data_IF_775773942584
#
_entry.id   IF_775773942584
#
_cell.length_a   1.000
_cell.length_b   1.000
_cell.length_c   1.000
_cell.angle_alpha   90.00
_cell.angle_beta   90.00
_cell.angle_gamma   90.00
#
_symmetry.space_group_name_H-M   'P 1'
#
loop_
_entity.id
_entity.type
_entity.pdbx_description
1 polymer ?
#
# COMPACT_ATOMS: atom_id res chain seq x y z
N UNK A 1 12.39 18.98 7.38
CA UNK A 1 13.39 18.30 6.10
C UNK A 1 12.25 18.66 4.74
N UNK A 2 12.97 18.98 4.14
CA UNK A 2 12.74 19.55 2.72
C UNK A 2 12.28 18.27 2.23
N UNK A 3 10.77 18.22 1.55
CA UNK A 3 10.99 16.65 0.41
C UNK A 3 10.65 17.46 -1.04
N UNK A 4 11.08 16.98 -1.97
CA UNK A 4 10.39 17.10 -3.53
C UNK A 4 9.20 15.94 -3.72
N UNK A 5 8.56 17.17 -3.99
CA UNK A 5 7.65 16.42 -4.64
C UNK A 5 7.09 16.61 -6.32
N UNK A 6 7.06 15.42 -7.00
CA UNK A 6 6.85 15.26 -8.48
C UNK A 6 5.86 14.64 -9.19
N UNK A 7 5.21 14.55 -9.97
CA UNK A 7 4.32 14.32 -10.83
C UNK A 7 4.98 13.37 -11.66
N UNK A 8 4.86 12.24 -11.78
CA UNK A 8 5.13 10.79 -13.08
C UNK A 8 4.12 10.68 -13.56
N UNK A 9 4.72 9.97 -14.62
CA UNK A 9 3.88 8.99 -14.93
C UNK A 9 4.73 7.85 -14.81
N UNK A 10 3.55 6.57 -14.38
CA UNK A 10 3.85 5.07 -14.37
C UNK A 10 3.87 4.13 -15.55
N UNK A 11 4.60 4.14 -16.32
CA UNK A 11 4.54 3.62 -17.53
C UNK A 11 4.47 1.72 -18.08
N UNK A 12 4.42 1.71 -18.37
CA UNK A 12 4.20 -0.07 -18.47
C UNK A 12 3.54 -1.04 -19.40
N UNK A 13 3.31 -2.33 -20.01
CA UNK A 13 2.79 -3.11 -20.70
C UNK A 13 1.69 -2.24 -21.66
N UNK A 14 2.21 -1.11 -22.63
CA UNK A 14 1.49 -0.05 -23.08
C UNK A 14 0.33 1.18 -22.46
N UNK A 15 0.35 1.03 -21.50
CA UNK A 15 -0.51 1.97 -20.33
C UNK A 15 0.65 2.92 -19.84
N UNK A 16 -0.01 4.03 -19.34
CA UNK A 16 0.22 5.29 -18.84
C UNK A 16 -0.29 5.13 -17.58
N UNK A 17 -0.13 5.55 -16.07
CA UNK A 17 -0.64 6.07 -14.75
C UNK A 17 -0.36 7.24 -14.31
N UNK A 18 -1.34 8.15 -14.36
CA UNK A 18 -0.55 8.89 -13.21
C UNK A 18 -0.36 8.91 -12.11
N UNK A 19 0.88 9.72 -11.17
CA UNK A 19 1.13 9.41 -10.16
C UNK A 19 1.81 10.46 -9.31
N UNK A 20 2.20 10.61 -8.27
CA UNK A 20 2.51 11.56 -7.22
C UNK A 20 3.88 11.13 -6.35
N UNK A 21 5.00 11.40 -7.06
CA UNK A 21 6.00 10.89 -6.44
C UNK A 21 6.95 11.72 -4.98
N UNK A 22 6.76 11.70 -3.92
CA UNK A 22 7.42 12.45 -3.14
C UNK A 22 8.63 11.23 -2.40
N UNK A 23 10.15 12.57 -2.27
CA UNK A 23 11.35 12.46 -2.06
C UNK A 23 11.97 13.23 -0.91
N UNK A 24 11.86 12.49 0.27
CA UNK A 24 12.92 13.40 1.14
C UNK A 24 14.27 13.22 1.01
N UNK A 25 14.87 14.58 2.03
CA UNK A 25 16.38 14.55 1.51
C UNK A 25 17.22 13.74 1.29
N UNK A 26 17.31 12.89 2.33
CA UNK A 26 17.82 11.35 2.83
C UNK A 26 16.83 10.30 3.13
N UNK A 27 16.59 9.84 2.23
CA UNK A 27 15.30 8.59 2.19
C UNK A 27 15.77 7.18 2.40
N UNK A 28 15.23 6.48 3.47
CA UNK A 28 15.46 5.22 3.98
C UNK A 28 15.14 4.03 3.52
N UNK A 29 13.82 4.40 2.71
CA UNK A 29 13.12 3.20 1.80
C UNK A 29 11.93 4.26 0.88
N UNK A 30 10.85 3.17 0.19
CA UNK A 30 10.16 3.47 -1.15
C UNK A 30 8.57 2.47 -0.21
N UNK A 31 7.88 3.48 -0.06
CA UNK A 31 6.30 2.90 0.33
C UNK A 31 5.35 3.79 -1.45
N UNK A 32 5.00 2.47 -1.64
CA UNK A 32 4.03 2.68 -2.79
C UNK A 32 2.79 2.29 -2.76
N UNK A 33 1.84 2.96 -2.82
CA UNK A 33 -0.09 3.12 -2.12
C UNK A 33 -0.64 2.27 -3.37
N UNK A 34 -0.93 1.56 -2.89
CA UNK A 34 -2.66 0.95 -3.52
C UNK A 34 -3.70 1.28 -2.86
N UNK A 35 -4.54 2.14 -3.93
CA UNK A 35 -5.71 2.94 -3.33
C UNK A 35 -6.89 1.65 -3.25
N UNK A 36 -7.98 2.19 -1.89
CA UNK A 36 -9.33 1.38 -2.19
C UNK A 36 -10.22 1.67 -3.82
N UNK A 37 -11.35 0.92 -3.70
CA UNK A 37 -12.46 0.98 -4.46
C UNK A 37 -12.92 2.33 -4.29
N UNK A 38 -13.21 3.40 -5.43
CA UNK A 38 -13.70 4.11 -5.87
C UNK A 38 -12.54 5.05 -5.48
N UNK A 39 -11.53 5.24 -5.25
CA UNK A 39 -11.02 6.07 -4.56
C UNK A 39 -9.42 5.98 -6.07
N UNK A 40 -8.50 6.93 -5.75
CA UNK A 40 -7.48 7.60 -6.86
C UNK A 40 -6.31 8.47 -5.49
N UNK A 41 -5.13 8.28 -6.60
CA UNK A 41 -3.96 8.97 -5.42
C UNK A 41 -4.11 9.82 -4.95
N UNK A 42 -5.58 10.99 -5.11
CA UNK A 42 -6.07 11.97 -4.42
C UNK A 42 -7.12 11.46 -3.47
N UNK A 43 -6.83 10.29 -2.49
CA UNK A 43 -7.27 9.87 -1.46
C UNK A 43 -6.71 10.87 -0.31
N UNK A 44 -7.78 11.77 0.54
CA UNK A 44 -7.44 12.67 1.35
C UNK A 44 -6.70 11.38 2.49
N UNK A 45 -6.98 10.40 2.88
CA UNK A 45 -6.61 9.62 3.74
C UNK A 45 -4.98 8.46 3.30
N UNK A 46 -4.76 8.22 2.05
CA UNK A 46 -3.86 8.22 1.74
C UNK A 46 -2.58 9.09 2.08
N UNK A 47 -3.55 10.33 1.39
CA UNK A 47 -2.05 11.28 1.49
C UNK A 47 -1.87 11.93 2.88
N UNK A 48 -2.69 11.60 3.86
CA UNK A 48 -2.29 12.45 5.30
C UNK A 48 -1.13 10.89 5.94
N UNK A 49 -1.52 9.51 5.81
CA UNK A 49 -0.64 8.42 5.89
C UNK A 49 0.87 8.96 5.45
N UNK A 50 0.65 9.22 3.67
CA UNK A 50 2.01 9.36 3.09
C UNK A 50 3.30 10.35 3.41
N UNK A 51 2.09 11.74 3.74
CA UNK A 51 2.55 12.60 4.70
C UNK A 51 3.20 12.73 5.78
N UNK A 52 3.24 11.80 6.79
CA UNK A 52 3.62 10.94 8.00
C UNK A 52 5.13 10.06 7.48
N UNK A 53 4.70 9.41 6.74
CA UNK A 53 5.70 8.57 6.17
C UNK A 53 6.56 8.95 5.37
N UNK A 54 6.42 10.49 4.98
CA UNK A 54 7.43 11.24 4.07
C UNK A 54 8.59 12.17 5.29
N UNK A 55 7.63 12.36 6.48
CA UNK A 55 8.11 13.16 8.18
C UNK A 55 8.79 12.26 8.15
N UNK A 56 8.52 9.90 8.44
CA UNK A 56 9.59 9.30 8.85
C UNK A 56 10.30 9.16 8.16
N UNK A 57 11.01 10.08 6.58
CA UNK A 57 12.13 9.48 5.76
C UNK A 57 12.12 8.30 5.04
N UNK A 58 10.30 8.43 4.40
CA UNK A 58 10.42 7.52 3.32
C UNK A 58 9.81 8.16 1.96
N UNK A 59 10.44 7.88 0.51
CA UNK A 59 9.80 7.87 -0.79
C UNK A 59 8.30 7.69 -0.42
N UNK A 60 7.60 8.27 -1.06
CA UNK A 60 6.07 7.78 -1.11
C UNK A 60 5.45 7.73 -2.47
N UNK A 61 4.49 6.74 -3.34
CA UNK A 61 4.40 6.79 -5.12
C UNK A 61 2.87 6.60 -4.51
N UNK A 62 1.77 7.46 -4.53
CA UNK A 62 0.26 7.45 -4.98
C UNK A 62 0.87 7.50 -6.14
N UNK A 63 -0.23 6.47 -7.38
CA UNK A 63 -0.62 6.51 -8.13
C UNK A 63 -2.31 6.03 -8.35
N UNK A 64 -2.58 5.83 -9.81
CA UNK A 64 -4.08 5.83 -9.82
C UNK A 64 -3.75 3.97 -10.08
N UNK A 65 -4.72 3.05 -10.03
CA UNK A 65 -4.71 1.85 -10.21
C UNK A 65 -5.76 1.75 -11.60
N UNK A 66 -6.31 2.18 -12.10
CA UNK A 66 -7.22 2.30 -13.07
C UNK A 66 -6.86 4.10 -13.78
N UNK A 67 -6.81 3.40 -15.38
CA UNK A 67 -6.70 4.67 -16.50
C UNK A 67 -8.14 5.19 -16.64
N UNK A 68 -8.43 6.36 -16.84
CA UNK A 68 -9.29 7.47 -16.93
C UNK A 68 -10.25 6.99 -17.52
N UNK A 69 -10.60 5.99 -19.07
CA UNK A 69 -11.61 5.42 -19.53
C UNK A 69 -11.88 4.04 -18.32
N UNK A 70 -10.91 3.51 -17.71
CA UNK A 70 -11.41 2.08 -16.35
C UNK A 70 -11.97 2.98 -15.71
N UNK A 71 -12.26 4.23 -14.77
CA UNK A 71 -12.38 4.32 -13.77
C UNK A 71 -13.81 5.00 -14.41
N UNK A 72 -13.93 5.46 -15.62
CA UNK A 72 -15.23 6.09 -16.31
C UNK A 72 -15.91 4.64 -16.53
N UNK A 73 -15.49 3.52 -16.66
CA UNK A 73 -16.17 2.21 -17.05
C UNK A 73 -16.78 1.54 -15.64
N UNK A 74 -15.76 1.87 -14.70
CA UNK A 74 -15.99 1.02 -13.28
C UNK A 74 -16.97 1.94 -11.93
N UNK A 75 -17.16 3.40 -13.00
CA UNK A 75 -18.28 3.89 -12.14
C UNK A 75 -19.62 3.76 -12.35
N UNK A 76 -19.69 2.97 -12.92
CA UNK A 76 -20.96 2.49 -14.15
C UNK A 76 -21.29 1.00 -13.13
N UNK A 77 -20.11 0.12 -13.19
CA UNK A 77 -20.47 -1.14 -13.48
C UNK A 77 -19.86 -2.11 -12.08
N UNK A 78 -18.78 -0.99 -11.37
CA UNK A 78 -17.89 -1.69 -10.01
C UNK A 78 -17.14 -2.84 -10.25
N UNK A 79 -16.97 -3.04 -11.72
CA UNK A 79 -16.57 -4.28 -11.89
C UNK A 79 -14.73 -4.67 -11.51
N UNK A 80 -14.33 -3.32 -12.07
CA UNK A 80 -12.80 -3.20 -12.00
C UNK A 80 -12.33 -3.20 -10.39
N UNK A 81 -13.03 -1.81 -9.50
CA UNK A 81 -12.82 -1.80 -8.09
C UNK A 81 -12.64 -3.31 -7.59
N UNK A 82 -12.68 -4.47 -7.75
CA UNK A 82 -12.99 -5.52 -7.22
C UNK A 82 -11.78 -6.83 -7.92
N UNK A 83 -11.32 -6.28 -9.18
CA UNK A 83 -10.60 -6.80 -10.55
C UNK A 83 -8.85 -6.99 -9.77
N UNK A 84 -9.07 -8.01 -8.26
CA UNK A 84 -7.73 -8.02 -7.88
C UNK A 84 -6.59 -8.18 -8.98
N UNK A 85 -6.50 -9.41 -9.10
CA UNK A 85 -5.49 -9.30 -10.98
C UNK A 85 -5.30 -8.78 -11.41
N UNK A 86 -6.01 -7.50 -11.84
CA UNK A 86 -6.23 -6.20 -12.47
C UNK A 86 -4.91 -5.18 -11.53
N UNK A 87 -5.46 -5.09 -10.68
CA UNK A 87 -5.04 -4.17 -9.74
C UNK A 87 -3.63 -4.11 -9.36
N UNK A 88 -3.17 -5.55 -8.74
CA UNK A 88 -2.38 -6.57 -8.38
C UNK A 88 -0.89 -6.17 -9.57
N UNK A 89 -1.70 -6.63 -10.81
CA UNK A 89 -1.06 -6.04 -12.19
C UNK A 89 0.02 -4.56 -12.30
N UNK A 90 -1.32 -3.56 -12.00
CA UNK A 90 -1.01 -2.40 -11.89
C UNK A 90 0.13 -2.20 -11.10
N UNK A 91 0.01 -1.98 -9.92
CA UNK A 91 0.88 -2.58 -8.73
C UNK A 91 2.18 -3.14 -8.82
N UNK A 92 2.00 -4.09 -9.30
CA UNK A 92 3.66 -5.09 -9.72
C UNK A 92 4.12 -3.93 -11.12
N UNK A 93 3.71 -3.74 -12.07
CA UNK A 93 4.04 -2.48 -13.10
C UNK A 93 4.48 -1.43 -12.07
N UNK A 94 4.08 -0.79 -10.79
CA UNK A 94 4.61 0.50 -10.79
C UNK A 94 5.88 0.34 -10.33
N UNK A 95 5.84 -1.40 -9.80
CA UNK A 95 7.10 -1.66 -9.03
C UNK A 95 8.26 -1.87 -9.73
N UNK A 96 8.06 -2.80 -10.95
CA UNK A 96 9.38 -3.09 -11.86
C UNK A 96 9.70 -1.41 -12.82
N UNK A 97 8.11 0.00 -12.84
CA UNK A 97 8.68 0.65 -13.39
C UNK A 97 9.53 1.64 -12.58
N UNK A 98 9.59 1.56 -11.07
CA UNK A 98 10.64 2.22 -10.81
C UNK A 98 11.87 1.55 -10.45
N UNK A 99 11.81 0.62 -10.60
CA UNK A 99 13.33 -0.68 -10.89
C UNK A 99 14.19 -0.04 -12.00
N UNK A 100 13.18 0.29 -13.56
CA UNK A 100 13.72 0.47 -14.66
C UNK A 100 14.00 2.25 -14.72
N UNK A 101 13.38 2.98 -13.53
CA UNK A 101 12.97 4.71 -13.94
C UNK A 101 15.04 5.12 -13.71
N UNK A 102 15.77 4.70 -13.14
CA UNK A 102 16.88 5.26 -12.66
C UNK A 102 16.78 6.54 -11.78
N UNK A 103 15.65 6.64 -10.89
CA UNK A 103 15.58 7.18 -10.13
C UNK A 103 16.10 6.76 -8.83
N UNK A 104 16.78 7.81 -7.52
CA UNK A 104 17.32 7.20 -6.86
C UNK A 104 16.61 6.53 -5.70
N UNK A 105 14.97 7.00 -5.67
CA UNK A 105 13.86 6.36 -5.23
C UNK A 105 13.77 4.66 -5.38
N UNK A 106 14.05 4.45 -6.79
CA UNK A 106 14.26 2.93 -7.08
C UNK A 106 14.65 2.14 -6.70
N UNK A 107 16.37 2.59 -6.12
CA UNK A 107 17.35 1.69 -5.82
C UNK A 107 16.87 1.23 -3.87
N UNK A 108 15.95 1.79 -3.36
CA UNK A 108 16.04 1.65 -2.22
C UNK A 108 14.93 0.07 -1.99
N UNK A 109 15.30 0.09 -0.67
CA UNK A 109 13.92 -1.36 -0.05
C UNK A 109 12.21 -0.38 -0.53
N UNK A 110 11.31 -1.16 -1.23
CA UNK A 110 10.19 -1.05 -1.18
C UNK A 110 9.20 -1.58 0.26
N UNK A 111 8.58 -1.00 0.45
CA UNK A 111 7.40 -0.94 1.43
C UNK A 111 5.51 -0.77 0.19
N UNK A 112 4.77 -1.74 0.78
CA UNK A 112 3.44 -1.44 -0.06
C UNK A 112 2.44 -1.08 1.30
N UNK A 113 1.84 -0.17 0.67
CA UNK A 113 0.28 0.74 2.03
C UNK A 113 -0.30 0.47 0.89
N UNK A 114 -1.60 -0.87 1.32
CA UNK A 114 -2.43 -1.40 0.86
C UNK A 114 -4.15 -0.69 1.53
N UNK A 115 -5.04 -0.28 0.89
CA UNK A 115 -6.31 0.32 1.26
C UNK A 115 -7.37 -0.50 1.21
N UNK A 116 -8.07 -1.39 1.67
CA UNK A 116 -9.11 -1.95 1.53
C UNK A 116 -9.06 -3.39 0.48
N UNK A 117 -9.97 -3.06 -0.89
CA UNK A 117 -9.20 -3.83 -2.12
C UNK A 117 -7.88 -3.66 -2.62
N UNK A 118 -7.04 -2.24 -2.27
CA UNK A 118 -5.99 -2.08 -2.51
C UNK A 118 -5.71 -2.66 -1.77
N UNK A 119 -5.08 -3.88 -0.55
CA UNK A 119 -4.46 -4.22 0.25
C UNK A 119 -4.50 -5.79 0.01
N UNK A 120 -5.65 -6.03 -0.94
CA UNK A 120 -5.48 -7.88 -1.69
C UNK A 120 -4.21 -7.82 -2.60
N UNK A 121 -4.89 -6.27 -3.21
CA UNK A 121 -3.42 -5.86 -4.19
C UNK A 121 -2.00 -6.36 -3.98
N UNK A 122 -1.48 -5.18 -2.90
CA UNK A 122 -0.70 -4.96 -1.98
C UNK A 122 -0.30 -6.67 -1.89
N UNK A 123 -0.64 -7.62 -1.11
CA UNK A 123 -0.85 -8.98 -0.99
C UNK A 123 0.38 -9.72 -2.13
N UNK A 124 -0.25 -9.46 -3.02
CA UNK A 124 -0.67 -9.91 -4.39
C UNK A 124 1.21 -9.82 -5.00
N UNK A 125 0.93 -8.84 -5.27
CA UNK A 125 2.25 -7.99 -5.83
C UNK A 125 3.44 -8.60 -4.79
N UNK A 126 3.14 -8.26 -3.86
CA UNK A 126 4.82 -8.94 -2.45
C UNK A 126 4.70 -10.23 -2.67
N UNK A 127 3.88 -11.13 -2.88
CA UNK A 127 4.20 -12.52 -3.22
C UNK A 127 4.96 -12.74 -4.60
N UNK A 128 4.76 -11.87 -5.53
CA UNK A 128 5.45 -11.69 -7.01
C UNK A 128 6.81 -11.25 -6.90
N UNK A 129 6.51 -9.99 -6.20
CA UNK A 129 7.77 -9.44 -6.05
C UNK A 129 8.72 -9.60 -4.66
N UNK A 130 9.46 -10.59 -4.37
CA UNK A 130 9.54 -10.77 -2.96
C UNK A 130 10.92 -10.56 -2.71
N UNK A 131 11.71 -10.00 -3.71
CA UNK A 131 13.31 -9.59 -3.87
C UNK A 131 13.24 -8.15 -3.56
N UNK A 132 12.38 -7.06 -3.82
CA UNK A 132 12.31 -5.98 -4.24
C UNK A 132 11.29 -5.24 -3.08
N UNK A 133 10.12 -6.05 -2.92
CA UNK A 133 9.04 -6.03 -1.96
C UNK A 133 9.56 -6.25 -0.11
N UNK A 134 9.97 -5.55 0.87
CA UNK A 134 10.33 -5.82 1.65
C UNK A 134 9.48 -5.90 3.06
N UNK A 135 8.06 -5.56 3.18
CA UNK A 135 7.23 -5.23 3.91
C UNK A 135 5.58 -5.00 3.35
N UNK A 136 4.85 -4.98 3.98
CA UNK A 136 3.37 -4.70 3.44
C UNK A 136 2.44 -4.06 4.58
N UNK A 137 1.83 -3.17 4.65
CA UNK A 137 0.84 -2.66 5.49
C UNK A 137 -0.72 -2.65 5.10
N UNK A 138 -1.82 -3.36 5.47
CA UNK A 138 -3.24 -3.31 4.99
C UNK A 138 -4.02 -2.76 5.73
N UNK A 139 -4.26 -1.40 5.40
CA UNK A 139 -5.41 -0.71 6.46
C UNK A 139 -6.90 -1.01 5.94
N UNK A 140 -7.34 -1.69 6.63
CA UNK A 140 -8.54 -1.78 6.49
C UNK A 140 -9.17 -2.87 5.26
N UNK A 141 -8.25 -3.49 5.24
CA UNK A 141 -7.77 -4.62 4.01
C UNK A 141 -8.82 -5.74 3.58
N UNK A 142 -8.94 -6.30 2.81
CA UNK A 142 -9.54 -7.41 2.40
C UNK A 142 -8.58 -8.32 2.10
N UNK A 143 -7.61 -8.98 2.78
CA UNK A 143 -6.79 -10.32 2.61
C UNK A 143 -7.28 -11.34 1.94
N UNK A 144 -8.68 -11.60 2.15
CA UNK A 144 -9.43 -12.69 1.56
C UNK A 144 -9.48 -13.01 0.46
N UNK A 145 -9.32 -11.30 -0.48
CA UNK A 145 -9.70 -11.41 -1.68
C UNK A 145 -8.45 -11.69 -2.44
N UNK A 146 -6.92 -11.65 -1.70
CA UNK A 146 -6.01 -12.22 -2.67
C UNK A 146 -5.94 -13.83 -2.11
N UNK A 147 -6.65 -14.51 -1.91
CA UNK A 147 -7.35 -15.82 -2.39
C UNK A 147 -5.85 -16.93 -1.99
N UNK A 148 -5.42 -18.12 -2.73
CA UNK A 148 -4.55 -18.95 -2.92
C UNK A 148 -3.16 -17.99 -2.75
N UNK A 149 -2.83 -16.68 -3.17
CA UNK A 149 -1.76 -16.39 -3.31
C UNK A 149 -0.97 -15.75 -1.59
N UNK A 150 -1.83 -15.93 -1.24
CA UNK A 150 -1.38 -15.69 0.56
C UNK A 150 0.07 -16.71 0.68
N UNK A 151 -0.29 -17.85 0.27
CA UNK A 151 0.70 -18.51 0.69
C UNK A 151 2.09 -18.85 -0.18
N UNK A 152 2.26 -17.73 -1.53
CA UNK A 152 3.75 -17.05 -1.40
C UNK A 152 3.93 -15.93 -1.03
N UNK A 153 3.28 -15.53 -0.31
CA UNK A 153 4.02 -14.21 0.99
C UNK A 153 4.85 -14.63 1.30
N UNK A 154 6.50 -14.09 1.29
CA UNK A 154 7.11 -14.51 2.23
C UNK A 154 7.81 -12.95 2.73
N UNK A 155 6.70 -12.26 2.96
CA UNK A 155 7.55 -10.85 3.93
C UNK A 155 6.46 -10.39 4.68
N UNK A 156 6.90 -9.60 6.26
CA UNK A 156 6.09 -9.34 6.92
C UNK A 156 4.61 -8.67 6.55
N UNK A 157 3.67 -8.81 7.03
CA UNK A 157 2.36 -8.26 6.79
C UNK A 157 1.88 -7.72 8.14
N UNK A 158 1.41 -6.42 8.34
CA UNK A 158 0.47 -5.44 9.31
C UNK A 158 -0.83 -5.24 8.79
N UNK A 159 -1.68 -6.10 9.41
CA UNK A 159 -2.85 -5.67 8.99
C UNK A 159 -3.23 -4.98 10.25
N UNK A 160 -4.09 -3.83 9.85
CA UNK A 160 -4.32 -2.85 10.45
C UNK A 160 -6.20 -2.41 10.34
N UNK A 161 -7.10 -2.83 11.53
CA UNK A 161 -8.42 -2.56 11.01
C UNK A 161 -8.98 -1.51 12.08
N UNK A 162 -10.04 -1.37 11.97
CA UNK A 162 -10.71 -0.49 12.65
C UNK A 162 -11.76 -1.40 13.73
N UNK A 163 -11.76 -1.31 15.06
CA UNK A 163 -12.20 -2.07 16.07
C UNK A 163 -14.43 -1.80 15.87
N UNK A 164 -14.75 -0.98 15.24
CA UNK A 164 -16.41 -0.97 14.76
C UNK A 164 -16.54 -1.57 13.48
N UNK A 165 -15.22 -1.83 12.94
CA UNK A 165 -15.25 -2.87 11.47
C UNK A 165 -15.23 -4.29 11.60
N UNK A 166 -16.20 -4.73 12.27
CA UNK A 166 -16.49 -5.50 12.76
C UNK A 166 -16.18 -6.95 12.00
N UNK A 167 -16.70 -7.01 10.72
CA UNK A 167 -16.75 -7.74 9.40
C UNK A 167 -15.05 -7.83 8.85
N UNK A 168 -14.89 -6.78 8.69
CA UNK A 168 -13.42 -6.89 8.23
C UNK A 168 -12.34 -7.17 9.19
N UNK A 169 -12.96 -6.98 10.51
CA UNK A 169 -12.09 -7.94 11.67
C UNK A 169 -12.26 -9.12 11.63
N UNK A 170 -12.93 -9.31 11.49
CA UNK A 170 -13.34 -11.22 11.77
C UNK A 170 -12.19 -11.93 10.33
N UNK A 171 -12.40 -11.18 9.04
CA UNK A 171 -11.78 -11.25 8.41
C UNK A 171 -10.14 -11.50 8.21
N UNK A 172 -9.88 -10.72 9.16
CA UNK A 172 -8.33 -10.09 9.07
C UNK A 172 -7.90 -11.24 10.08
N UNK A 173 -8.80 -11.12 11.34
CA UNK A 173 -8.16 -12.18 12.39
C UNK A 173 -8.37 -13.76 12.21
N UNK A 174 -9.04 -14.49 11.03
CA UNK A 174 -9.13 -15.83 10.07
C UNK A 174 -7.69 -15.84 9.39
N UNK A 175 -6.89 -14.48 9.40
CA UNK A 175 -5.88 -15.13 8.69
C UNK A 175 -4.63 -14.85 8.81
N UNK A 176 -4.69 -13.63 9.72
CA UNK A 176 -2.91 -13.40 10.48
C UNK A 176 -1.90 -14.25 10.75
N UNK A 177 -2.79 -15.41 11.37
CA UNK A 177 -1.99 -16.85 11.91
C UNK A 177 -1.09 -17.58 10.34
N UNK A 178 -1.70 -17.52 9.83
CA UNK A 178 -1.07 -17.83 8.02
C UNK A 178 -0.58 -16.83 7.58
N UNK A 179 0.00 -16.35 7.78
CA UNK A 179 0.79 -14.98 6.89
C UNK A 179 2.43 -15.33 7.47
N UNK A 180 3.33 -14.85 6.76
CA UNK A 180 4.59 -14.96 7.04
C UNK A 180 5.04 -14.24 8.87
N UNK A 181 5.87 -15.47 9.09
CA UNK A 181 5.95 -14.85 10.64
C UNK A 181 7.13 -13.56 10.48
N UNK A 182 6.58 -12.80 11.74
CA UNK A 182 6.60 -11.18 12.13
C UNK A 182 5.68 -10.65 11.54
N UNK A 183 4.70 -11.05 10.90
CA UNK A 183 2.66 -11.03 10.64
C UNK A 183 2.47 -10.27 12.08
N UNK A 184 1.94 -9.25 11.91
CA UNK A 184 0.90 -8.70 12.87
C UNK A 184 -0.66 -8.08 12.71
N UNK A 185 -1.48 -8.08 13.57
CA UNK A 185 -2.61 -7.16 13.64
C UNK A 185 -2.98 -6.35 14.68
N UNK A 186 -3.16 -5.05 14.30
CA UNK A 186 -3.06 -4.10 14.74
C UNK A 186 -4.65 -3.71 14.64
N UNK A 187 -5.18 -3.56 16.11
CA UNK A 187 -7.01 -3.15 15.96
C UNK A 187 -6.73 -1.60 16.47
N UNK A 188 -7.56 -0.85 15.94
CA UNK A 188 -7.97 0.34 16.36
C UNK A 188 -9.12 0.85 16.88
N UNK A 189 -8.77 1.19 18.43
CA UNK A 189 -10.31 0.66 19.29
C UNK A 189 -11.44 2.07 18.66
N UNK A 190 -12.15 1.75 18.17
CA UNK A 190 -13.73 2.40 18.23
C UNK A 190 -13.64 3.39 16.33
N UNK A 191 -12.19 2.59 15.47
CA UNK A 191 -12.41 2.76 14.67
C UNK A 191 -13.72 2.37 13.50
N UNK A 192 -13.98 2.97 12.44
CA UNK A 192 -14.83 2.20 11.21
C UNK A 192 -13.74 2.13 10.31
N UNK A 193 -14.19 1.32 9.34
CA UNK A 193 -13.56 1.20 7.88
C UNK A 193 -12.85 2.26 7.76
N UNK A 194 -13.14 3.33 7.66
CA UNK A 194 -12.30 4.34 7.14
C UNK A 194 -11.64 5.58 7.72
N UNK A 195 -12.28 4.75 9.07
CA UNK A 195 -10.83 5.61 9.65
C UNK A 195 -11.00 7.34 10.21
N UNK A 196 -12.10 7.67 10.15
CA UNK A 196 -12.78 9.24 10.29
C UNK A 196 -13.15 9.47 11.89
N UNK A 197 -12.95 8.74 12.70
CA UNK A 197 -12.84 9.19 13.79
C UNK A 197 -11.99 10.01 14.53
N UNK A 198 -11.59 11.01 15.40
CA UNK A 198 -10.90 11.61 15.62
C UNK A 198 -9.65 10.92 15.90
N UNK A 199 -8.21 10.84 15.43
CA UNK A 199 -6.94 10.47 15.86
C UNK A 199 -6.78 9.02 15.29
N UNK A 200 -8.03 8.17 14.82
CA UNK A 200 -8.04 6.94 14.07
C UNK A 200 -6.86 7.09 13.35
N UNK A 201 -6.76 8.03 12.21
CA UNK A 201 -5.85 7.81 11.03
C UNK A 201 -4.28 8.09 11.63
N UNK A 202 -4.41 9.06 12.45
CA UNK A 202 -3.14 9.46 13.21
C UNK A 202 -2.17 8.03 13.62
N UNK A 203 -3.14 7.48 14.57
CA UNK A 203 -3.09 5.89 14.72
C UNK A 203 -2.27 4.96 13.33
N UNK A 204 -3.08 5.01 12.48
CA UNK A 204 -2.86 4.18 11.47
C UNK A 204 -1.44 4.79 11.40
N UNK A 205 -1.45 6.39 10.46
CA UNK A 205 0.33 6.80 10.19
C UNK A 205 1.27 6.34 11.16
N UNK A 206 1.38 6.05 12.38
CA UNK A 206 2.19 5.88 13.26
C UNK A 206 2.72 4.10 13.05
N UNK A 207 1.79 3.56 13.55
CA UNK A 207 1.70 1.92 12.82
C UNK A 207 2.60 1.97 11.34
N UNK A 208 2.01 2.36 10.27
CA UNK A 208 2.50 2.58 9.33
C UNK A 208 4.19 2.61 9.25
N UNK A 209 4.55 3.73 9.98
CA UNK A 209 5.76 4.13 10.06
C UNK A 209 6.76 3.44 11.20
N UNK A 210 6.12 2.98 11.79
CA UNK A 210 6.91 2.18 12.59
C UNK A 210 6.98 1.30 12.32
N UNK A 211 6.09 0.25 11.75
CA UNK A 211 6.26 -0.93 10.69
C UNK A 211 7.52 -0.97 9.81
N UNK A 212 7.44 0.13 8.78
CA UNK A 212 8.33 0.17 7.57
C UNK A 212 9.86 1.04 8.14
N UNK A 213 9.83 1.32 9.09
CA UNK A 213 10.77 1.84 9.82
C UNK A 213 11.88 0.25 10.31
N UNK A 214 10.90 -0.46 10.82
CA UNK A 214 11.52 -1.29 11.21
C UNK A 214 12.23 -2.68 9.97
N UNK A 215 11.08 -2.79 8.95
CA UNK A 215 11.04 -3.88 8.25
C UNK A 215 11.77 -3.17 6.91
N UNK A 216 12.11 -2.09 6.22
CA UNK A 216 12.89 -1.38 5.60
C UNK A 216 13.37 0.12 5.47
N UNK A 217 13.51 0.52 6.78
CA UNK A 217 14.70 1.36 7.38
C UNK A 217 15.79 0.85 7.32
N UNK A 218 16.50 1.69 7.41
CA UNK A 218 18.30 1.66 8.09
C UNK A 218 18.63 0.18 8.71
N UNK A 219 17.92 0.36 9.87
CA UNK A 219 17.75 -0.94 10.91
C UNK A 219 17.74 -2.55 10.08
N UNK A 220 17.19 -2.32 8.49
CA UNK A 220 16.60 -3.38 8.13
C UNK A 220 17.95 -4.16 7.25
N UNK A 221 18.74 -3.65 7.49
CA UNK A 221 19.91 -4.35 6.88
C UNK A 221 20.43 -5.68 7.53
N UNK A 222 20.61 -6.96 6.74
CA UNK A 222 20.90 -7.84 7.28
C UNK A 222 22.33 -7.76 8.41
#
# INVERSE_FOLDING_TARGET
MTATRKQVTVEGGGMALPGDLTVPDDPSGLVLFAHGSGSSRHSPRNRAVAASLNEAGFCTLLFDLLTADEESVDAQTGELRFDIPLLARRLTMAVDWLDGSGERAGQLPYGLFGASTGAAAALVTAGQRPRRVRAVVSRGGRPDLAGPLLGDLRVPVLLIVGGADAQVLALNEAIVGDLPNGSDLAVVPGASHLFVEQGALDQVAALAADWFTRHIGDGGRP
#
